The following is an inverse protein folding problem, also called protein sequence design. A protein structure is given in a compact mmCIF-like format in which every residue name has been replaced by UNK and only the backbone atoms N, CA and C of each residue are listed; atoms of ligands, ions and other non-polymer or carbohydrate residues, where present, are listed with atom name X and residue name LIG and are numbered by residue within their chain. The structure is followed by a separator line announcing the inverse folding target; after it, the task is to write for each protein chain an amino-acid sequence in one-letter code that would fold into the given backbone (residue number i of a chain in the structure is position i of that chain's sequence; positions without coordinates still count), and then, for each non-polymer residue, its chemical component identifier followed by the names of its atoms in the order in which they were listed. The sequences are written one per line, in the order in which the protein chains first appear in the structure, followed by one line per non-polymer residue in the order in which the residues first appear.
data_IF_097601266185
#
_entry.id   IF_097601266185
#
_cell.length_a   1.000
_cell.length_b   1.000
_cell.length_c   1.000
_cell.angle_alpha   90.00
_cell.angle_beta   90.00
_cell.angle_gamma   90.00
#
_symmetry.space_group_name_H-M   'P 1'
#
loop_
_entity.id
_entity.type
_entity.pdbx_description
1 polymer ?
#
# COMPACT_ATOMS: atom_id res chain seq x y z
N UNK A 1 23.31 6.16 -22.71
CA UNK A 1 22.67 7.36 -23.39
C UNK A 1 21.01 6.06 -23.38
N UNK A 2 21.04 5.49 -24.61
CA UNK A 2 20.18 5.56 -25.42
C UNK A 2 18.81 4.61 -24.76
N UNK A 3 19.62 3.58 -23.66
CA UNK A 3 18.59 3.03 -22.42
C UNK A 3 17.85 3.74 -22.14
N UNK A 4 18.20 4.69 -21.43
CA UNK A 4 17.28 5.50 -20.41
C UNK A 4 15.96 6.03 -21.73
N UNK A 5 15.91 5.84 -22.64
CA UNK A 5 14.64 6.33 -24.06
C UNK A 5 13.80 5.35 -23.62
N UNK A 6 14.15 3.97 -23.60
CA UNK A 6 12.90 3.04 -23.03
C UNK A 6 12.45 3.11 -21.68
N UNK A 7 13.07 4.04 -20.65
CA UNK A 7 12.40 4.62 -19.32
C UNK A 7 11.45 5.18 -19.57
N UNK A 8 11.56 6.31 -20.71
CA UNK A 8 11.01 7.48 -20.42
C UNK A 8 9.33 7.19 -21.50
N UNK A 9 9.57 6.04 -21.93
CA UNK A 9 7.84 5.73 -22.74
C UNK A 9 7.20 5.32 -21.99
N UNK A 10 7.60 4.08 -20.27
CA UNK A 10 6.42 3.95 -19.80
C UNK A 10 6.53 5.13 -18.21
N UNK A 11 7.52 6.24 -18.18
CA UNK A 11 7.41 7.30 -17.43
C UNK A 11 6.32 7.96 -17.83
N UNK A 12 6.20 8.59 -19.36
CA UNK A 12 5.30 9.03 -20.18
C UNK A 12 3.60 8.88 -19.74
N UNK A 13 3.81 7.30 -19.95
CA UNK A 13 2.34 6.73 -19.40
C UNK A 13 1.89 6.76 -18.18
N UNK A 14 3.14 6.54 -17.20
CA UNK A 14 2.62 6.83 -15.88
C UNK A 14 1.93 8.45 -15.37
N UNK A 15 3.41 9.46 -16.29
CA UNK A 15 2.77 10.57 -15.81
C UNK A 15 1.40 11.05 -16.38
N UNK A 16 0.78 10.82 -17.63
CA UNK A 16 -0.22 11.12 -17.95
C UNK A 16 -1.42 10.16 -16.73
N UNK A 17 -1.23 9.09 -16.77
CA UNK A 17 -2.18 8.85 -16.03
C UNK A 17 -1.97 9.11 -14.41
N UNK A 18 -1.39 9.65 -13.88
CA UNK A 18 -1.05 10.45 -12.63
C UNK A 18 -2.06 11.87 -12.65
N UNK A 19 -1.69 12.61 -14.00
CA UNK A 19 -2.37 13.70 -14.35
C UNK A 19 -3.62 13.83 -14.41
N UNK A 20 -4.13 12.79 -14.79
CA UNK A 20 -5.80 12.42 -15.08
C UNK A 20 -6.38 12.15 -13.71
N UNK A 21 -5.64 11.36 -12.74
CA UNK A 21 -6.16 10.76 -11.69
C UNK A 21 -5.18 10.32 -10.72
N UNK A 22 -4.42 10.64 -9.50
CA UNK A 22 -3.99 10.21 -8.67
C UNK A 22 -4.70 9.46 -7.91
N UNK A 23 -5.62 8.54 -7.71
CA UNK A 23 -6.10 7.95 -7.00
C UNK A 23 -6.38 6.92 -7.65
N UNK A 24 -6.24 6.29 -8.93
CA UNK A 24 -5.93 5.13 -9.41
C UNK A 24 -5.26 4.13 -9.12
N UNK A 25 -5.82 3.13 -8.63
CA UNK A 25 -4.48 2.12 -8.37
C UNK A 25 -3.46 1.74 -9.01
N UNK A 26 -3.91 1.54 -10.38
CA UNK A 26 -3.04 1.37 -11.78
C UNK A 26 -1.50 1.86 -11.62
N UNK A 27 -1.78 3.40 -11.39
CA UNK A 27 -0.90 4.09 -10.92
C UNK A 27 0.63 3.71 -10.08
N UNK A 28 0.44 3.36 -8.85
CA UNK A 28 1.24 2.11 -7.72
C UNK A 28 2.10 1.52 -8.58
N UNK A 29 1.35 0.55 -9.38
CA UNK A 29 1.80 -0.81 -10.44
C UNK A 29 2.98 0.64 -11.42
N UNK A 30 2.28 1.32 -12.06
CA UNK A 30 3.44 1.70 -12.96
C UNK A 30 4.28 2.77 -12.39
N UNK A 31 4.57 3.42 -11.01
CA UNK A 31 5.08 3.82 -10.47
C UNK A 31 5.97 2.84 -10.50
N UNK A 32 6.16 1.90 -9.46
CA UNK A 32 7.02 0.72 -9.32
C UNK A 32 7.96 0.15 -10.44
N UNK A 33 7.13 -0.17 -11.46
CA UNK A 33 7.47 -0.66 -12.73
C UNK A 33 8.82 0.41 -13.45
N UNK A 34 8.34 1.91 -13.40
CA UNK A 34 9.55 2.68 -13.81
C UNK A 34 10.23 2.97 -12.73
N UNK A 35 10.06 2.88 -11.16
CA UNK A 35 11.31 2.59 -10.96
C UNK A 35 12.06 1.79 -10.44
N UNK A 36 11.76 0.58 -11.04
CA UNK A 36 12.46 -0.87 -11.00
C UNK A 36 13.29 -0.87 -12.05
N UNK A 37 12.55 0.17 -13.13
CA UNK A 37 13.56 0.02 -14.88
C UNK A 37 14.48 0.87 -14.56
N UNK A 38 14.19 2.04 -13.91
CA UNK A 38 15.42 3.14 -13.61
C UNK A 38 16.44 2.36 -12.76
N UNK A 39 16.18 1.78 -11.86
CA UNK A 39 17.23 1.15 -11.16
C UNK A 39 18.12 0.08 -11.84
N UNK A 40 17.29 -0.55 -13.11
CA UNK A 40 17.41 -1.91 -13.35
C UNK A 40 18.93 -0.95 -14.56
N UNK A 41 18.37 0.10 -15.20
CA UNK A 41 18.95 0.13 -16.44
C UNK A 41 20.24 1.36 -15.99
N UNK A 42 20.13 1.47 -14.44
CA UNK A 42 21.23 2.41 -13.36
C UNK A 42 22.15 1.15 -13.19
N UNK A 43 22.23 0.24 -12.81
CA UNK A 43 22.71 -0.54 -12.04
C UNK A 43 23.52 -1.70 -13.57
N UNK A 44 22.69 -1.87 -14.78
CA UNK A 44 23.04 -2.35 -15.60
C UNK A 44 24.15 -1.34 -16.15
N UNK A 45 23.87 0.10 -16.47
CA UNK A 45 25.20 1.01 -17.34
C UNK A 45 25.97 1.51 -16.30
N UNK A 46 25.94 1.02 -14.80
CA UNK A 46 27.59 0.78 -13.86
C UNK A 46 28.19 0.50 -14.38
N UNK A 47 27.39 -1.25 -14.31
CA UNK A 47 28.82 -2.36 -14.81
C UNK A 47 29.21 -2.28 -16.05
N UNK A 48 27.94 -2.21 -17.14
CA UNK A 48 28.84 -1.87 -18.59
C UNK A 48 29.97 -0.30 -18.44
N UNK A 49 29.83 0.78 -17.91
CA UNK A 49 30.94 1.87 -17.84
C UNK A 49 31.88 1.31 -17.13
N UNK A 50 31.72 0.53 -15.84
CA UNK A 50 33.19 -0.11 -15.27
C UNK A 50 34.36 -1.04 -16.57
N UNK A 51 33.57 -1.80 -16.63
CA UNK A 51 34.01 -2.94 -17.90
C UNK A 51 34.58 -1.44 -19.43
N UNK A 52 34.38 -0.62 -19.83
CA UNK A 52 34.58 0.15 -20.80
C UNK A 52 35.84 1.22 -20.17
N UNK A 53 35.60 1.49 -18.50
CA UNK A 53 36.47 2.79 -18.15
C UNK A 53 38.28 1.59 -17.36
N UNK A 54 37.51 0.90 -17.20
CA UNK A 54 38.53 -0.03 -16.24
C UNK A 54 39.03 -1.24 -16.75
N UNK A 55 38.32 -2.33 -16.85
CA UNK A 55 38.28 -3.60 -17.17
C UNK A 55 37.15 -4.43 -16.66
N UNK A 56 37.18 -5.76 -17.84
CA UNK A 56 36.38 -7.09 -17.72
C UNK A 56 36.25 -7.00 -16.08
N UNK A 57 37.65 -7.51 -15.47
CA UNK A 57 37.62 -8.44 -13.97
C UNK A 57 36.83 -7.10 -12.98
N UNK A 58 37.22 -5.95 -12.97
CA UNK A 58 36.35 -5.01 -11.89
C UNK A 58 35.00 -4.72 -12.45
N UNK A 59 34.40 -5.02 -13.81
CA UNK A 59 33.10 -4.67 -14.42
C UNK A 59 32.35 -6.27 -13.31
N UNK A 60 33.26 -7.35 -13.10
CA UNK A 60 32.80 -8.70 -12.56
C UNK A 60 32.56 -8.49 -11.52
N UNK A 61 33.86 -7.80 -10.38
CA UNK A 61 33.79 -7.37 -9.24
C UNK A 61 32.24 -6.42 -8.80
N UNK A 62 32.25 -5.58 -9.38
CA UNK A 62 30.91 -4.61 -9.50
C UNK A 62 29.77 -5.23 -9.28
N UNK A 63 29.62 -6.33 -10.31
CA UNK A 63 28.30 -7.25 -10.71
C UNK A 63 28.59 -8.04 -9.08
N UNK A 64 29.26 -8.77 -8.96
CA UNK A 64 29.50 -9.66 -7.54
C UNK A 64 28.85 -8.85 -6.36
N UNK A 65 29.65 -7.87 -6.29
CA UNK A 65 29.31 -6.76 -5.39
C UNK A 65 27.88 -6.13 -4.84
N UNK A 66 27.14 -5.67 -6.30
CA UNK A 66 25.62 -5.78 -5.91
C UNK A 66 24.60 -6.74 -6.10
N UNK A 67 25.27 -8.10 -6.86
CA UNK A 67 24.49 -9.40 -6.28
C UNK A 67 24.14 -9.31 -5.08
N UNK A 68 25.52 -9.25 -3.72
CA UNK A 68 26.03 -9.54 -2.76
C UNK A 68 24.71 -8.59 -1.93
N UNK A 69 25.06 -7.34 -2.12
CA UNK A 69 23.98 -6.39 -1.77
C UNK A 69 22.75 -6.34 -1.34
N UNK A 70 22.27 -7.18 -2.89
CA UNK A 70 20.77 -7.35 -3.51
C UNK A 70 20.37 -8.87 -2.43
N UNK A 71 21.12 -9.82 -1.92
CA UNK A 71 21.35 -10.95 -1.55
C UNK A 71 20.47 -10.58 0.18
N UNK A 72 22.24 -9.53 0.22
CA UNK A 72 21.76 -9.32 1.98
C UNK A 72 20.44 -8.39 1.78
N UNK A 73 20.40 -8.09 1.22
CA UNK A 73 18.77 -6.85 1.51
C UNK A 73 17.60 -7.75 1.51
N UNK A 74 17.52 -8.60 1.27
CA UNK A 74 16.75 -9.55 1.21
C UNK A 74 16.73 -10.58 2.90
N UNK A 75 17.61 -10.75 2.96
CA UNK A 75 17.92 -11.37 4.67
C UNK A 75 17.86 -9.91 5.70
N UNK A 76 18.28 -9.27 5.44
CA UNK A 76 18.08 -7.83 5.85
C UNK A 76 16.45 -7.73 6.54
N UNK A 77 15.55 -7.23 4.90
CA UNK A 77 14.38 -7.01 5.50
C UNK A 77 13.78 -8.22 6.30
N UNK A 78 14.05 -9.62 5.78
CA UNK A 78 13.03 -10.66 6.95
C UNK A 78 13.70 -10.74 8.18
N UNK A 79 14.53 -10.06 8.54
CA UNK A 79 15.27 -10.16 10.01
C UNK A 79 14.67 -8.92 10.84
N UNK A 80 14.20 -7.87 9.87
CA UNK A 80 13.50 -6.64 10.01
C UNK A 80 12.28 -6.61 10.32
N UNK A 81 11.47 -7.44 9.45
CA UNK A 81 9.93 -7.68 9.56
C UNK A 81 9.90 -8.52 11.07
N UNK A 82 10.30 -9.56 11.24
CA UNK A 82 10.89 -10.47 12.06
C UNK A 82 10.95 -9.67 13.26
N UNK A 83 11.91 -8.88 13.56
CA UNK A 83 12.14 -8.16 14.83
C UNK A 83 10.55 -6.96 14.68
N UNK A 84 9.92 -6.59 13.89
CA UNK A 84 8.99 -5.64 13.56
C UNK A 84 7.70 -6.67 14.45
N UNK A 85 7.88 -7.47 13.97
CA UNK A 85 6.52 -8.67 14.42
C UNK A 85 6.24 -8.33 15.84
N UNK A 86 7.24 -8.74 16.38
CA UNK A 86 7.76 -9.03 17.52
C UNK A 86 7.28 -7.81 18.03
N UNK A 87 7.41 -6.80 17.63
CA UNK A 87 7.17 -5.26 18.62
C UNK A 87 5.84 -5.13 18.53
N UNK A 88 5.42 -5.30 17.10
CA UNK A 88 3.92 -5.21 17.12
C UNK A 88 2.90 -5.99 17.85
N UNK A 89 3.36 -7.09 18.27
CA UNK A 89 2.92 -8.07 19.25
C UNK A 89 2.64 -7.61 20.81
N UNK A 90 4.02 -6.86 21.18
CA UNK A 90 4.33 -6.57 22.41
C UNK A 90 3.23 -5.35 22.37
N UNK A 91 3.14 -3.98 21.55
CA UNK A 91 2.77 -2.96 21.66
C UNK A 91 1.42 -2.84 21.42
N UNK A 92 1.07 -3.61 20.47
CA UNK A 92 -0.83 -3.84 20.02
C UNK A 92 -1.19 -4.97 20.15
N UNK A 93 -0.45 -6.03 20.76
CA UNK A 93 -1.67 -7.36 21.12
C UNK A 93 -1.40 -8.58 20.02
N UNK A 94 -1.48 -10.18 20.20
CA UNK A 94 -1.51 -11.20 19.32
C UNK A 94 -2.67 -11.12 18.19
N UNK A 95 -3.60 -10.16 17.88
CA UNK A 95 -4.37 -10.42 16.84
C UNK A 95 -3.44 -10.70 15.70
N UNK A 96 -4.06 -11.16 14.80
CA UNK A 96 -3.67 -11.59 13.16
C UNK A 96 -3.46 -10.47 12.49
N UNK A 97 -3.82 -9.34 12.39
CA UNK A 97 -3.30 -8.64 11.76
C UNK A 97 -2.11 -7.66 12.14
N UNK A 98 -1.86 -8.08 13.66
CA UNK A 98 -0.37 -7.83 14.19
C UNK A 98 0.65 -8.86 14.40
N UNK A 99 0.28 -9.56 13.79
CA UNK A 99 1.37 -10.84 13.12
C UNK A 99 1.78 -10.68 11.75
N UNK A 100 0.86 -9.78 10.98
CA UNK A 100 1.84 -10.04 9.34
C UNK A 100 2.72 -9.93 9.01
N UNK A 101 3.69 -8.93 9.86
CA UNK A 101 4.95 -8.49 9.75
C UNK A 101 6.01 -9.81 9.66
N UNK A 102 5.55 -10.30 10.75
CA UNK A 102 6.15 -11.51 11.47
C UNK A 102 5.96 -12.67 10.41
N UNK A 103 5.05 -13.17 9.89
CA UNK A 103 4.57 -14.31 8.80
C UNK A 103 5.18 -14.02 7.34
N UNK A 104 5.22 -12.66 7.08
CA UNK A 104 5.86 -12.10 5.95
C UNK A 104 7.33 -12.43 6.06
N UNK A 105 8.05 -12.19 7.13
CA UNK A 105 9.50 -12.56 7.23
C UNK A 105 10.05 -14.07 7.56
N UNK A 106 8.52 -14.88 8.15
CA UNK A 106 8.81 -16.00 8.05
C UNK A 106 8.56 -16.63 6.54
N UNK A 107 7.69 -16.29 5.61
CA UNK A 107 7.62 -16.87 4.41
C UNK A 107 8.74 -16.54 3.49
N UNK A 108 9.53 -15.24 3.57
CA UNK A 108 11.04 -15.10 2.96
C UNK A 108 11.86 -16.31 3.18
N UNK A 109 11.94 -16.11 4.75
CA UNK A 109 13.02 -17.31 4.96
C UNK A 109 12.98 -18.63 4.58
N UNK A 110 11.37 -18.91 5.19
CA UNK A 110 11.14 -20.20 4.54
C UNK A 110 11.04 -20.39 3.09
N UNK A 111 11.50 -19.68 1.88
CA UNK A 111 11.70 -19.10 0.48
C UNK A 111 12.54 -19.57 0.02
N UNK A 112 13.72 -18.98 0.70
CA UNK A 112 14.78 -18.91 0.71
C UNK A 112 15.44 -20.47 1.03
N UNK A 113 15.19 -20.70 2.45
CA UNK A 113 15.49 -22.38 3.01
C UNK A 113 14.94 -23.71 2.17
N UNK A 114 14.22 -23.24 1.29
CA UNK A 114 13.36 -24.38 0.36
C UNK A 114 14.50 -24.37 -1.06
N UNK A 115 15.81 -23.28 -1.06
CA UNK A 115 16.90 -23.33 -2.07
C UNK A 115 17.62 -24.53 -1.57
N UNK A 116 17.74 -24.75 -0.22
CA UNK A 116 19.19 -25.50 0.53
C UNK A 116 18.68 -26.43 1.05
N UNK A 117 17.51 -27.04 0.39
CA UNK A 117 17.17 -28.47 0.93
C UNK A 117 17.52 -29.49 -0.15
N UNK A 118 17.94 -30.64 -0.15
CA UNK A 118 18.00 -31.88 -0.92
C UNK A 118 16.85 -32.01 -1.62
N UNK A 119 17.01 -32.05 -2.94
CA UNK A 119 16.51 -32.92 -3.97
C UNK A 119 15.49 -33.64 -3.83
N UNK A 120 14.00 -33.70 -3.93
CA UNK A 120 13.12 -34.57 -3.47
C UNK A 120 12.13 -34.20 -4.79
N UNK A 121 11.03 -35.41 -5.51
CA UNK A 121 9.79 -35.01 -6.49
C UNK A 121 9.02 -34.10 -6.56
N UNK A 122 8.90 -33.03 -7.25
CA UNK A 122 8.66 -32.04 -7.05
C UNK A 122 9.08 -30.70 -6.60
N UNK A 123 10.30 -31.04 -6.04
CA UNK A 123 11.16 -29.56 -5.31
C UNK A 123 11.23 -28.42 -6.15
N UNK A 124 11.44 -28.74 -7.75
CA UNK A 124 11.66 -27.51 -8.63
C UNK A 124 9.65 -26.40 -8.69
N UNK A 125 9.15 -27.17 -8.81
CA UNK A 125 7.64 -26.79 -8.98
C UNK A 125 7.48 -25.93 -7.63
N UNK A 126 7.81 -26.50 -6.21
CA UNK A 126 7.82 -25.68 -5.34
C UNK A 126 8.40 -24.58 -4.98
N UNK A 127 9.99 -24.47 -5.32
CA UNK A 127 10.56 -23.34 -5.05
C UNK A 127 9.67 -22.74 -6.44
N UNK A 128 9.61 -22.90 -7.58
CA UNK A 128 9.00 -22.04 -8.96
C UNK A 128 8.02 -21.24 -7.91
N UNK A 129 6.99 -21.56 -7.06
CA UNK A 129 5.87 -21.28 -7.32
C UNK A 129 5.88 -20.21 -5.74
N UNK A 130 6.73 -20.43 -5.22
CA UNK A 130 6.84 -20.28 -3.75
C UNK A 130 8.13 -18.65 -4.20
N UNK A 131 8.69 -18.55 -5.39
CA UNK A 131 9.47 -17.29 -5.77
C UNK A 131 8.74 -16.92 -5.91
N UNK A 132 7.80 -17.28 -7.00
CA UNK A 132 6.53 -16.56 -7.64
C UNK A 132 5.93 -15.33 -7.09
N UNK A 133 5.20 -16.28 -5.76
CA UNK A 133 4.49 -15.81 -4.81
C UNK A 133 5.02 -14.49 -3.80
N UNK A 134 6.28 -15.02 -4.02
CA UNK A 134 7.19 -14.14 -2.77
C UNK A 134 7.46 -13.27 -3.81
N UNK A 135 7.92 -13.31 -5.06
CA UNK A 135 8.05 -11.66 -6.04
C UNK A 135 6.61 -11.09 -6.18
N UNK A 136 5.38 -11.89 -6.98
CA UNK A 136 4.74 -10.79 -6.79
C UNK A 136 3.70 -10.36 -5.70
N UNK A 137 3.84 -11.08 -4.12
CA UNK A 137 3.26 -10.49 -2.83
C UNK A 137 4.04 -8.99 -2.64
N UNK A 138 5.72 -9.47 -3.15
CA UNK A 138 6.43 -8.31 -2.68
C UNK A 138 6.72 -6.95 -3.62
N UNK A 139 6.35 -7.12 -5.03
CA UNK A 139 5.85 -6.57 -5.86
C UNK A 139 4.88 -5.35 -5.82
N UNK A 140 3.46 -6.50 -5.46
CA UNK A 140 2.38 -5.44 -4.36
C UNK A 140 2.94 -4.86 -3.55
N UNK A 141 3.36 -5.01 -2.57
CA UNK A 141 3.49 -4.56 -1.47
C UNK A 141 4.65 -3.32 -1.55
N UNK A 142 5.43 -3.57 -2.35
CA UNK A 142 6.34 -2.10 -2.64
C UNK A 142 5.85 -0.95 -3.39
N UNK A 143 4.71 -1.20 -4.69
CA UNK A 143 4.03 -0.74 -5.35
C UNK A 143 3.49 -0.12 -4.69
N UNK A 144 2.22 -0.34 -3.48
CA UNK A 144 0.97 0.11 -2.59
C UNK A 144 2.41 1.52 -1.59
N UNK A 145 3.38 0.78 -1.21
CA UNK A 145 4.51 1.31 -0.08
C UNK A 145 4.80 2.59 -0.89
N UNK A 146 5.99 2.21 -1.73
CA UNK A 146 6.04 3.53 -2.23
C UNK A 146 5.62 4.44 -2.76
N UNK A 147 4.05 4.53 -4.27
CA UNK A 147 2.93 5.12 -4.47
C UNK A 147 2.03 5.53 -3.41
N UNK A 148 1.80 4.84 -2.16
CA UNK A 148 1.60 5.59 -1.30
C UNK A 148 2.08 7.08 -0.87
N UNK A 149 3.45 6.60 -0.18
CA UNK A 149 4.58 7.64 0.39
C UNK A 149 4.55 8.71 -0.57
N UNK A 150 4.68 8.38 -1.67
CA UNK A 150 4.80 9.38 -2.98
C UNK A 150 3.81 9.90 -2.85
N UNK A 151 2.55 10.19 -3.34
CA UNK A 151 0.97 10.55 -2.94
C UNK A 151 1.48 11.51 -1.94
N UNK A 152 2.32 11.21 -0.70
CA UNK A 152 1.66 11.83 0.49
C UNK A 152 2.54 13.15 0.77
N UNK A 153 3.90 13.01 -0.17
CA UNK A 153 4.26 14.31 -0.16
C UNK A 153 4.00 15.13 -0.71
N UNK A 154 2.76 15.56 -1.63
CA UNK A 154 2.61 16.62 -1.95
C UNK A 154 1.74 17.40 -1.04
N UNK A 155 2.01 18.64 -0.71
CA UNK A 155 1.14 19.53 -0.09
C UNK A 155 -0.06 19.89 -0.16
N UNK A 156 -1.29 20.16 0.92
CA UNK A 156 -2.04 20.46 0.39
C UNK A 156 -2.07 22.47 0.20
N UNK A 157 -2.51 22.45 -1.29
CA UNK A 157 -2.07 24.15 -1.69
C UNK A 157 -3.39 24.58 -1.85
N UNK A 158 -4.66 23.99 -2.26
CA UNK A 158 -5.76 24.29 -2.90
C UNK A 158 -6.44 24.19 -1.66
N UNK A 159 -7.67 25.48 -1.16
CA UNK A 159 -8.58 25.04 -0.09
C UNK A 159 -9.09 23.89 -0.05
N UNK A 160 -9.46 23.48 1.03
CA UNK A 160 -10.97 22.59 0.53
C UNK A 160 -12.07 23.05 0.97
N UNK A 161 -13.33 22.61 0.42
CA UNK A 161 -14.65 22.96 1.28
C UNK A 161 -15.22 22.33 2.04
N UNK A 162 -14.69 21.08 2.49
CA UNK A 162 -14.98 20.13 3.18
C UNK A 162 -13.51 18.96 3.64
N UNK A 163 -13.54 19.11 5.19
CA UNK A 163 -12.53 18.15 5.30
C UNK A 163 -13.01 16.90 6.03
N UNK A 164 -13.01 16.20 5.54
CA UNK A 164 -13.32 14.58 6.06
C UNK A 164 -12.02 14.11 6.79
N UNK A 165 -12.49 13.68 7.99
CA UNK A 165 -11.35 12.85 9.14
C UNK A 165 -12.31 11.60 9.38
N UNK A 166 -11.22 10.47 9.36
CA UNK A 166 -11.95 8.92 8.70
C UNK A 166 -11.57 8.76 10.40
N UNK A 167 -12.45 7.81 10.90
CA UNK A 167 -12.29 7.10 12.44
C UNK A 167 -11.64 6.34 12.01
N UNK A 168 -10.50 5.52 13.35
CA UNK A 168 -10.11 4.36 13.25
C UNK A 168 -10.08 3.11 14.41
N UNK A 169 -11.27 3.61 15.08
CA UNK A 169 -11.40 2.85 16.50
C UNK A 169 -11.18 3.55 17.98
N UNK A 170 -11.82 3.12 19.06
CA UNK A 170 -12.14 3.99 20.54
C UNK A 170 -11.33 3.06 21.26
N UNK A 171 -10.65 3.19 22.12
CA UNK A 171 -10.45 2.39 23.40
C UNK A 171 -11.47 2.99 24.44
N UNK A 172 -12.25 2.08 24.49
CA UNK A 172 -13.59 2.43 25.59
C UNK A 172 -14.31 3.77 24.56
N UNK A 173 -14.49 5.21 25.52
CA UNK A 173 -14.97 6.11 24.78
C UNK A 173 -13.42 7.44 24.65
N UNK A 174 -12.02 6.46 24.94
CA UNK A 174 -10.64 7.69 24.66
C UNK A 174 -10.23 7.59 23.20
N UNK A 175 -10.15 8.59 22.89
CA UNK A 175 -9.25 8.70 21.29
C UNK A 175 -7.75 8.03 21.41
N UNK A 176 -7.60 6.97 20.60
CA UNK A 176 -6.35 6.63 21.06
C UNK A 176 -5.22 7.39 20.19
N UNK A 177 -3.77 7.65 20.27
CA UNK A 177 -2.65 8.19 19.35
C UNK A 177 -3.02 8.15 17.87
N UNK A 178 -3.36 6.94 17.61
CA UNK A 178 -3.69 6.55 16.06
C UNK A 178 -4.57 7.62 15.44
N UNK A 179 -6.03 7.96 15.83
CA UNK A 179 -6.78 8.76 16.09
C UNK A 179 -6.50 10.35 16.09
N UNK A 180 -6.26 10.61 17.05
CA UNK A 180 -5.17 11.70 17.49
C UNK A 180 -4.61 12.28 16.69
N UNK A 181 -3.75 11.31 15.61
CA UNK A 181 -2.83 12.48 14.81
C UNK A 181 -3.62 12.48 13.20
N UNK A 182 -4.63 11.77 13.32
CA UNK A 182 -5.44 12.14 12.05
C UNK A 182 -6.15 13.32 12.48
N UNK A 183 -6.67 13.50 13.50
CA UNK A 183 -7.64 14.56 14.46
C UNK A 183 -6.68 16.31 14.34
N UNK A 184 -5.71 15.93 14.47
CA UNK A 184 -4.40 16.95 14.36
C UNK A 184 -3.88 17.15 13.10
N UNK A 185 -4.06 16.19 12.21
CA UNK A 185 -3.77 16.39 10.58
C UNK A 185 -5.14 17.36 10.22
N UNK A 186 -6.04 16.80 10.88
CA UNK A 186 -7.48 17.50 10.08
C UNK A 186 -7.02 18.69 10.14
N UNK A 187 -7.14 18.94 12.28
CA UNK A 187 -6.99 20.47 12.54
C UNK A 187 -6.12 21.88 12.08
N UNK A 188 -5.19 20.96 11.88
CA UNK A 188 -3.91 21.44 11.17
C UNK A 188 -3.69 21.86 9.38
N UNK A 189 -4.80 21.30 8.81
CA UNK A 189 -5.21 21.85 7.48
C UNK A 189 -6.11 23.14 7.61
N UNK A 190 -7.19 22.41 8.71
CA UNK A 190 -8.48 23.50 8.92
C UNK A 190 -7.70 25.10 9.23
N UNK A 191 -6.92 25.12 10.43
CA UNK A 191 -6.09 26.55 10.76
C UNK A 191 -5.37 26.92 9.03
N UNK A 192 -4.70 26.44 8.39
CA UNK A 192 -3.46 26.64 7.47
C UNK A 192 -4.70 27.18 6.16
N UNK A 193 -6.07 27.07 6.91
CA UNK A 193 -6.99 27.71 5.70
C UNK A 193 -8.18 28.59 6.35
N UNK A 194 -7.21 29.22 7.71
CA UNK A 194 -7.95 30.41 8.25
C UNK A 194 -9.53 29.97 8.71
N UNK A 195 -9.77 28.43 9.31
CA UNK A 195 -10.76 27.99 9.82
C UNK A 195 -12.38 27.93 9.12
N UNK A 196 -12.05 28.12 7.85
CA UNK A 196 -12.90 27.96 6.10
C UNK A 196 -13.70 26.97 6.92
N UNK A 197 -12.79 25.51 5.75
CA UNK A 197 -13.47 24.28 5.57
C UNK A 197 -14.53 24.08 6.56
N UNK A 198 -15.40 23.15 6.36
CA UNK A 198 -16.39 22.05 7.22
C UNK A 198 -15.59 21.18 7.49
N UNK A 199 -15.61 20.69 9.00
CA UNK A 199 -14.95 19.44 9.37
C UNK A 199 -15.93 18.22 9.61
N UNK A 200 -15.96 17.25 8.66
CA UNK A 200 -16.60 16.48 8.93
C UNK A 200 -16.11 14.58 9.48
N UNK A 201 -16.27 14.90 11.00
CA UNK A 201 -15.57 13.54 11.63
C UNK A 201 -16.72 12.10 11.18
N UNK A 202 -15.69 11.24 10.93
CA UNK A 202 -16.62 9.98 10.19
C UNK A 202 -16.42 8.69 10.99
N UNK A 203 -17.11 7.85 11.57
CA UNK A 203 -17.12 7.11 12.45
C UNK A 203 -18.42 6.41 13.43
N UNK A 204 -18.64 5.67 12.98
CA UNK A 204 -19.94 4.90 13.67
C UNK A 204 -19.17 4.00 15.04
N UNK A 205 -20.42 3.56 15.73
CA UNK A 205 -20.14 3.03 17.00
C UNK A 205 -19.24 1.48 16.96
N UNK A 206 -17.96 1.17 17.26
CA UNK A 206 -17.84 -0.43 16.86
C UNK A 206 -18.35 -0.81 18.38
N UNK A 207 -18.49 -2.49 18.38
CA UNK A 207 -19.03 -3.60 19.15
C UNK A 207 -18.23 -3.39 20.89
N UNK A 208 -17.47 -2.97 20.71
CA UNK A 208 -16.22 -2.72 21.98
C UNK A 208 -15.93 -1.68 22.62
N UNK A 209 -17.09 -0.71 21.99
CA UNK A 209 -16.62 1.02 21.61
C UNK A 209 -18.11 1.58 22.69
N UNK A 210 -17.88 2.76 23.88
CA UNK A 210 -19.37 3.09 24.56
C UNK A 210 -19.92 3.84 23.60
N UNK A 211 -19.57 4.83 22.90
CA UNK A 211 -20.29 5.83 22.43
C UNK A 211 -19.14 5.79 20.58
N UNK A 212 -20.05 6.34 19.52
CA UNK A 212 -19.86 6.22 18.32
C UNK A 212 -18.26 7.07 18.27
N UNK A 213 -17.26 6.53 17.61
CA UNK A 213 -16.22 7.27 16.79
C UNK A 213 -16.32 9.06 16.85
N UNK A 214 -16.93 9.55 16.03
CA UNK A 214 -17.45 10.69 15.36
C UNK A 214 -17.79 11.08 16.42
N UNK A 215 -18.03 10.84 17.44
CA UNK A 215 -18.64 12.14 18.68
C UNK A 215 -17.03 12.05 19.70
N UNK A 216 -16.94 10.85 20.08
CA UNK A 216 -15.43 11.26 20.51
C UNK A 216 -14.28 11.87 19.52
N UNK A 217 -14.45 11.96 18.23
CA UNK A 217 -13.68 12.80 17.45
C UNK A 217 -14.41 14.39 17.66
N UNK A 218 -15.76 14.41 17.69
CA UNK A 218 -16.34 16.09 18.01
C UNK A 218 -15.69 16.63 19.10
N UNK A 219 -15.96 15.87 20.08
CA UNK A 219 -15.67 16.17 21.79
C UNK A 219 -13.49 16.46 21.77
N UNK A 220 -13.08 15.81 21.20
CA UNK A 220 -11.47 16.02 20.72
C UNK A 220 -11.37 17.83 20.49
N UNK A 221 -12.12 17.64 19.68
CA UNK A 221 -11.52 18.93 18.14
C UNK A 221 -12.10 20.10 19.05
N UNK A 222 -13.19 19.82 19.49
CA UNK A 222 -13.64 21.01 20.17
C UNK A 222 -13.11 21.45 21.53
N UNK A 223 -12.39 20.49 22.57
CA UNK A 223 -11.38 20.68 23.16
C UNK A 223 -10.05 20.97 23.20
N UNK A 224 -9.71 20.90 21.65
CA UNK A 224 -8.53 21.45 21.16
C UNK A 224 -8.70 22.86 20.14
N UNK A 225 -9.83 23.66 20.68
CA UNK A 225 -10.16 25.12 20.15
C UNK A 225 -11.07 25.07 18.81
N UNK A 226 -11.64 23.88 18.59
CA UNK A 226 -12.24 23.69 17.39
C UNK A 226 -13.87 24.38 17.35
N UNK A 227 -14.39 25.24 16.87
CA UNK A 227 -15.91 25.67 16.87
C UNK A 227 -16.79 24.68 16.75
N UNK A 228 -18.45 24.20 17.65
CA UNK A 228 -19.44 23.20 17.28
C UNK A 228 -19.69 23.39 16.24
N UNK A 229 -20.01 24.93 15.69
CA UNK A 229 -20.40 25.19 14.19
C UNK A 229 -19.91 24.40 13.15
N UNK A 230 -18.27 24.49 13.26
CA UNK A 230 -17.36 23.96 12.06
C UNK A 230 -17.19 22.15 11.85
N UNK A 231 -17.71 21.87 12.55
CA UNK A 231 -18.11 20.04 12.55
C UNK A 231 -18.71 19.50 12.44
N UNK A 232 -19.71 18.75 11.40
CA UNK A 232 -20.10 17.99 11.02
C UNK A 232 -20.14 16.20 11.48
N UNK A 233 -21.36 16.09 12.21
CA UNK A 233 -21.07 14.26 12.71
C UNK A 233 -21.39 13.44 12.28
N UNK A 234 -20.63 12.37 11.30
CA UNK A 234 -21.17 10.98 10.43
C UNK A 234 -20.60 10.06 11.70
N UNK A 235 -21.86 9.38 12.09
CA UNK A 235 -21.96 8.22 13.51
C UNK A 235 -22.71 7.37 12.96
N UNK A 236 -22.96 6.74 12.16
CA UNK A 236 -23.08 6.01 11.52
C UNK A 236 -22.69 4.42 10.34
N UNK A 237 -21.77 4.84 9.92
CA UNK A 237 -20.60 3.85 9.39
C UNK A 237 -20.44 2.79 10.38
N UNK A 238 -19.75 1.74 9.45
CA UNK A 238 -18.94 0.57 10.09
C UNK A 238 -17.49 0.16 9.47
N UNK A 239 -17.79 0.67 7.71
CA UNK A 239 -16.69 0.97 7.54
C UNK A 239 -15.70 1.95 6.39
N UNK A 240 -14.56 1.67 6.12
CA UNK A 240 -14.18 3.03 5.46
C UNK A 240 -15.16 3.34 4.02
N UNK A 241 -15.67 2.12 3.76
CA UNK A 241 -16.91 2.48 2.11
C UNK A 241 -17.86 3.57 2.82
N UNK A 242 -18.51 2.99 4.06
CA UNK A 242 -19.72 3.54 4.54
C UNK A 242 -19.23 5.06 5.53
N UNK A 243 -18.07 5.33 5.40
CA UNK A 243 -17.55 6.48 6.29
C UNK A 243 -17.27 7.83 5.17
N UNK A 244 -17.12 7.06 4.38
CA UNK A 244 -16.99 8.20 2.81
C UNK A 244 -18.04 8.38 1.75
N UNK A 245 -19.27 6.79 2.01
CA UNK A 245 -20.90 7.22 1.29
C UNK A 245 -21.71 8.01 2.18
N UNK A 246 -21.51 7.88 3.66
CA UNK A 246 -22.06 9.12 4.54
C UNK A 246 -21.84 10.44 4.71
N UNK A 247 -20.80 10.34 4.82
CA UNK A 247 -19.67 11.39 4.76
C UNK A 247 -20.03 12.34 3.27
N UNK A 248 -20.35 11.84 2.53
CA UNK A 248 -20.76 12.28 1.19
C UNK A 248 -22.17 13.07 0.91
N UNK A 249 -23.34 12.30 1.41
CA UNK A 249 -24.30 12.62 1.56
C UNK A 249 -24.11 13.78 2.47
N UNK A 250 -23.51 13.84 3.77
CA UNK A 250 -23.85 15.40 4.47
C UNK A 250 -22.53 16.52 3.72
N UNK A 251 -22.08 16.25 2.86
CA UNK A 251 -21.14 17.19 2.34
C UNK A 251 -22.35 17.70 1.38
N UNK A 252 -22.90 16.71 0.65
CA UNK A 252 -23.93 17.05 -0.56
C UNK A 252 -25.06 17.99 -0.31
N UNK A 253 -25.82 17.43 1.12
CA UNK A 253 -27.19 18.06 1.86
C UNK A 253 -26.51 19.64 2.24
N UNK A 254 -25.56 19.70 2.92
CA UNK A 254 -24.70 20.82 3.45
C UNK A 254 -24.30 21.46 2.14
N UNK A 255 -24.09 21.47 1.33
CA UNK A 255 -23.78 21.94 -0.14
C UNK A 255 -22.26 22.52 -0.28
N UNK A 256 -21.26 21.75 0.72
CA UNK A 256 -20.31 22.18 0.46
C UNK A 256 -19.36 22.38 -0.69
N UNK A 257 -19.52 23.35 -1.94
CA UNK A 257 -18.40 22.99 -2.80
C UNK A 257 -18.14 22.09 -3.61
N UNK A 258 -17.04 21.35 -4.17
CA UNK A 258 -16.60 20.59 -4.85
C UNK A 258 -15.12 20.29 -4.54
N UNK A 259 -14.38 20.60 -3.72
CA UNK A 259 -13.12 20.28 -3.57
C UNK A 259 -13.56 19.48 -2.05
N UNK A 260 -12.89 18.20 -1.71
CA UNK A 260 -12.95 17.30 -0.50
C UNK A 260 -11.61 17.19 -0.27
N UNK A 261 -11.00 17.28 1.32
CA UNK A 261 -10.09 16.22 1.63
C UNK A 261 -10.33 15.51 2.63
N UNK A 262 -10.01 14.10 2.06
CA UNK A 262 -10.41 12.82 3.22
C UNK A 262 -8.73 12.83 4.30
N UNK A 263 -8.62 13.05 4.87
CA UNK A 263 -7.64 13.03 6.38
C UNK A 263 -7.68 11.19 7.14
N UNK A 264 -6.67 10.93 6.59
CA UNK A 264 -6.10 9.06 7.36
C UNK A 264 -5.13 9.04 7.82
N UNK A 265 -4.88 7.83 8.21
CA UNK A 265 -3.30 7.30 8.52
C UNK A 265 -2.29 7.51 6.61
N UNK A 266 -1.41 7.81 7.15
CA UNK A 266 -0.44 7.56 5.84
C UNK A 266 -0.63 6.38 4.97
N UNK A 267 -0.62 4.92 5.82
CA UNK A 267 -0.70 3.75 5.03
C UNK A 267 -2.21 4.11 4.42
N UNK A 268 -2.86 4.45 5.05
CA UNK A 268 -4.97 4.02 4.52
C UNK A 268 -4.86 4.65 3.49
N UNK A 269 -4.03 6.29 3.50
CA UNK A 269 -4.67 7.47 2.33
C UNK A 269 -4.70 7.04 1.17
N UNK A 270 -3.92 5.77 0.77
CA UNK A 270 -4.09 5.36 -1.20
C UNK A 270 -5.63 4.70 -1.01
N UNK A 271 -5.69 3.74 0.11
CA UNK A 271 -6.73 3.13 -0.19
C UNK A 271 -8.60 3.69 0.12
N UNK A 272 -8.16 4.80 1.26
CA UNK A 272 -9.18 5.90 0.84
C UNK A 272 -9.20 6.81 -0.14
N UNK A 273 -7.93 7.10 -0.91
CA UNK A 273 -8.31 7.88 -2.27
C UNK A 273 -8.92 6.86 -3.48
N UNK A 274 -8.67 5.11 -3.44
CA UNK A 274 -9.40 4.20 -4.10
C UNK A 274 -10.70 4.49 -3.75
N UNK A 275 -11.21 4.67 -2.80
CA UNK A 275 -12.45 5.09 -2.57
C UNK A 275 -13.24 5.74 -2.93
N UNK A 276 -12.51 7.11 -2.94
CA UNK A 276 -13.11 8.27 -3.04
C UNK A 276 -13.29 8.49 -4.27
N UNK A 277 -12.60 7.50 -5.29
CA UNK A 277 -12.62 7.47 -6.67
C UNK A 277 -13.66 6.76 -7.05
N UNK A 278 -14.03 5.25 -6.25
CA UNK A 278 -15.41 5.08 -6.63
C UNK A 278 -16.61 5.55 -6.13
N UNK A 279 -16.82 5.99 -5.74
CA UNK A 279 -17.80 6.98 -5.10
C UNK A 279 -17.92 8.46 -5.85
N UNK A 280 -17.09 8.54 -7.19
CA UNK A 280 -17.22 9.84 -6.98
C UNK A 280 -17.27 11.33 -6.35
N UNK A 281 -16.49 11.20 -5.01
CA UNK A 281 -15.77 12.22 -4.35
C UNK A 281 -14.65 12.93 -4.81
N UNK A 282 -15.09 14.34 -5.37
CA UNK A 282 -14.22 14.90 -5.69
C UNK A 282 -12.90 15.85 -4.38
N UNK A 283 -11.62 15.84 -5.23
CA UNK A 283 -10.84 15.88 -4.62
C UNK A 283 -9.63 15.05 -3.80
N UNK A 284 -9.16 14.71 -2.89
CA UNK A 284 -7.70 13.68 -2.60
C UNK A 284 -7.76 13.33 -1.33
N UNK A 285 -7.62 12.55 -0.79
CA UNK A 285 -6.81 11.58 0.65
C UNK A 285 -5.10 12.33 0.77
N UNK A 286 -5.58 12.05 2.23
CA UNK A 286 -3.37 12.49 2.61
C UNK A 286 -3.77 11.56 4.13
N UNK A 287 -2.41 11.64 4.19
CA UNK A 287 -1.80 11.04 5.45
C UNK A 287 -1.79 11.31 6.59
N UNK A 288 -1.96 11.13 7.95
CA UNK A 288 -1.23 11.33 9.17
C UNK A 288 -0.15 10.85 9.58
N UNK A 289 0.89 11.54 10.14
CA UNK A 289 2.04 10.90 10.93
C UNK A 289 1.10 9.24 11.65
N UNK A 290 2.49 8.14 11.57
CA UNK A 290 2.05 6.90 12.01
C UNK A 290 3.20 6.30 12.33
N UNK A 291 3.47 5.61 13.80
CA UNK A 291 4.62 5.53 14.42
C UNK A 291 5.07 4.46 13.43
N UNK A 292 6.46 4.22 13.30
CA UNK A 292 7.60 3.83 12.40
C UNK A 292 6.89 2.23 12.48
N UNK A 293 7.29 1.63 13.86
CA UNK A 293 6.92 0.35 14.11
C UNK A 293 5.70 -0.35 13.17
N UNK A 294 4.75 0.42 13.52
CA UNK A 294 3.19 0.23 13.45
C UNK A 294 3.11 0.36 11.50
N UNK A 295 3.67 0.76 11.04
CA UNK A 295 3.97 1.00 9.23
C UNK A 295 4.06 -0.08 8.74
N UNK A 296 5.21 -1.40 8.82
CA UNK A 296 5.40 -2.56 8.09
C UNK A 296 3.89 -3.38 7.97
N UNK A 297 3.41 -4.12 9.69
CA UNK A 297 2.14 -4.41 9.52
C UNK A 297 1.00 -4.21 8.82
N UNK A 298 0.70 -2.49 9.14
CA UNK A 298 -0.37 -1.65 8.61
C UNK A 298 0.11 -1.75 7.21
N UNK A 299 0.80 -1.16 6.18
CA UNK A 299 1.58 -1.18 5.05
C UNK A 299 0.79 -3.05 4.44
N UNK A 300 1.31 -4.37 5.11
CA UNK A 300 1.21 -5.62 4.33
C UNK A 300 -0.75 -5.70 4.19
N UNK A 301 -1.11 -5.15 5.51
CA UNK A 301 -2.81 -5.43 5.87
C UNK A 301 -3.41 -4.65 4.86
N UNK A 302 -2.96 -3.33 4.05
CA UNK A 302 -3.63 -2.61 3.34
C UNK A 302 -3.80 -2.94 2.03
N UNK A 303 -1.95 -3.80 1.77
CA UNK A 303 -1.75 -4.18 0.46
C UNK A 303 -2.85 -5.51 0.64
N UNK A 304 -3.01 -6.56 1.24
CA UNK A 304 -4.54 -7.75 1.26
C UNK A 304 -5.62 -6.90 1.28
N UNK A 305 -6.22 -5.85 1.73
CA UNK A 305 -7.06 -4.83 1.49
C UNK A 305 -7.45 -4.63 0.25
N UNK A 306 -5.97 -4.18 -0.50
CA UNK A 306 -6.59 -3.14 -1.58
C UNK A 306 -6.69 -4.95 -2.85
N UNK A 307 -5.76 -5.89 -2.58
CA UNK A 307 -5.80 -7.13 -3.45
C UNK A 307 -7.25 -7.60 -3.31
N UNK A 308 -7.97 -7.73 -1.81
CA UNK A 308 -9.02 -8.05 -1.61
C UNK A 308 -10.24 -7.76 -2.47
N UNK A 309 -10.18 -6.41 -2.85
CA UNK A 309 -10.89 -5.43 -3.77
C UNK A 309 -10.75 -5.41 -4.82
N UNK A 310 -9.57 -5.84 -5.58
CA UNK A 310 -9.56 -6.27 -6.95
C UNK A 310 -9.53 -7.44 -6.99
N UNK A 311 -9.51 -8.59 -6.49
CA UNK A 311 -9.30 -10.04 -6.33
C UNK A 311 -9.62 -10.50 -7.84
N UNK A 312 -10.62 -10.25 -8.54
CA UNK A 312 -10.70 -10.81 -9.58
C UNK A 312 -10.00 -10.58 -10.55
N UNK A 313 -9.39 -9.33 -10.66
CA UNK A 313 -8.43 -8.87 -11.56
C UNK A 313 -6.99 -9.59 -11.63
N UNK A 314 -6.76 -9.79 -9.76
CA UNK A 314 -5.03 -10.46 -9.69
C UNK A 314 -5.53 -11.67 -10.46
N UNK A 315 -6.70 -13.02 -9.44
CA UNK A 315 -6.93 -14.05 -10.04
C UNK A 315 -7.11 -14.22 -11.81
N UNK A 316 -7.78 -13.15 -12.29
CA UNK A 316 -7.23 -13.05 -14.26
C UNK A 316 -6.22 -12.68 -14.81
N UNK A 317 -5.21 -11.78 -14.22
CA UNK A 317 -3.97 -11.84 -14.56
C UNK A 317 -3.11 -13.15 -14.11
N UNK A 318 -3.22 -13.22 -13.21
CA UNK A 318 -2.38 -14.96 -12.46
C UNK A 318 -3.15 -16.08 -13.55
N UNK A 319 -4.22 -16.23 -13.82
CA UNK A 319 -4.62 -17.10 -14.83
C UNK A 319 -4.32 -17.11 -16.43
N UNK A 320 -4.34 -15.77 -16.60
CA UNK A 320 -3.38 -15.44 -17.93
C UNK A 320 -1.58 -15.81 -17.83
N UNK A 321 -1.34 -15.25 -16.98
CA UNK A 321 0.39 -15.81 -16.57
C UNK A 321 0.43 -17.50 -17.16
N UNK A 322 -0.01 -18.08 -16.14
CA UNK A 322 -0.13 -19.78 -15.65
C UNK A 322 -0.90 -20.24 -16.96
N UNK A 323 -1.59 -19.48 -18.09
CA UNK A 323 -2.13 -20.25 -18.97
C UNK A 323 -1.41 -21.14 -19.85
N UNK A 324 0.46 -20.74 -20.65
CA UNK A 324 0.86 -21.39 -21.50
C UNK A 324 1.69 -22.54 -20.39
N UNK A 325 1.80 -22.26 -19.21
CA UNK A 325 2.65 -23.57 -18.68
C UNK A 325 1.40 -24.36 -17.89
N UNK A 326 -0.01 -24.24 -18.06
CA UNK A 326 -1.18 -25.29 -18.17
C UNK A 326 -1.02 -25.71 -19.08
N UNK A 327 -0.88 -25.24 -20.05
CA UNK A 327 -0.84 -25.85 -21.35
C UNK A 327 -0.50 -27.03 -22.20
N UNK A 328 1.18 -26.64 -21.47
CA UNK A 328 2.33 -27.63 -21.84
C UNK A 328 2.30 -28.48 -20.89
N UNK A 329 1.49 -28.72 -19.77
CA UNK A 329 1.29 -29.69 -18.71
C UNK A 329 0.45 -30.49 -19.34
N UNK A 330 -0.73 -29.95 -19.63
CA UNK A 330 -1.69 -30.90 -20.39
C UNK A 330 -1.29 -31.66 -21.53
N UNK A 331 -0.22 -31.12 -22.45
CA UNK A 331 0.23 -31.80 -23.26
C UNK A 331 0.95 -32.29 -23.63
N UNK A 332 1.77 -32.72 -22.29
CA UNK A 332 2.52 -33.32 -21.69
C UNK A 332 2.04 -35.24 -21.17
N UNK A 333 0.66 -34.85 -20.59
CA UNK A 333 0.12 -35.59 -20.02
C UNK A 333 -0.54 -36.47 -21.23
N UNK A 334 -1.49 -36.20 -21.96
CA UNK A 334 -2.16 -36.59 -23.29
C UNK A 334 -0.88 -37.21 -24.11
N UNK A 335 0.73 -36.61 -24.32
CA UNK A 335 1.57 -37.76 -25.23
C UNK A 335 1.74 -38.77 -23.98
N UNK A 336 1.88 -38.79 -22.52
CA UNK A 336 1.89 -39.95 -21.84
C UNK A 336 0.93 -40.65 -22.45
N UNK A 337 -0.17 -40.85 -21.97
CA UNK A 337 -1.48 -41.47 -22.40
C UNK A 337 -1.67 -41.84 -23.79
N UNK A 338 -0.93 -40.87 -24.86
CA UNK A 338 -0.85 -41.93 -26.27
C UNK A 338 0.07 -43.03 -26.11
N UNK A 339 1.26 -43.07 -25.64
CA UNK A 339 2.48 -43.39 -25.47
C UNK A 339 2.27 -44.87 -24.68
N UNK A 340 1.07 -45.38 -23.83
CA UNK A 340 0.89 -46.04 -22.96
C UNK A 340 -0.37 -46.93 -23.83
N UNK A 341 -1.19 -46.21 -24.68
CA UNK A 341 -2.66 -46.60 -25.61
C UNK A 341 -2.03 -47.66 -26.61
N UNK A 342 -0.64 -47.96 -26.96
CA UNK A 342 -0.26 -48.22 -27.90
C UNK A 342 1.11 -49.79 -27.49
#
# INVERSE_FOLDING_TARGET
MYLYLFWLFPALIFLLFFMSDRRRLFNAYLFSINLGLLLLISAFLLVVRTELWFNQQIAMIVFVVISILVFLSIIFSSIFLLFNGRQMMAFEGKRLANLLSLLYGLFIIGALALHFLPYFPGNDILIYLTDFALFYMTFLYLSYVSYGTFCNLFPVRKEPDAIIILGSGLIGDKVPPLLAQRLEKGKAVYEQFKKRPKLIVSGGQGSDELIAEAEAMARYLMEHGVPEDSILIENRSRTTFENLTFSKCIFEEEGLGKRVLVVTNSFHALRAGVFMRRLKIPGRSIGSRTAFYYLPSAWIRETVGLVSLYWKWHVAFLALLFLPWFFTQIMKLIEFFMQHLN
#
